data_IF_195731415339
#
_entry.id   IF_195731415339
#
_cell.length_a   1.000
_cell.length_b   1.000
_cell.length_c   1.000
_cell.angle_alpha   90.00
_cell.angle_beta   90.00
_cell.angle_gamma   90.00
#
_symmetry.space_group_name_H-M   'P 1'
#
loop_
_entity.id
_entity.type
_entity.pdbx_description
1 polymer ?
#
# COMPACT_ATOMS: atom_id res chain seq x y z
N UNK A 1 -23.68 -8.45 -17.38
CA UNK A 1 -22.76 -8.76 -16.66
C UNK A 1 -22.29 -7.73 -15.91
N UNK A 2 -22.25 -7.22 -14.83
CA UNK A 2 -21.17 -6.14 -14.22
C UNK A 2 -20.12 -6.78 -14.10
N UNK A 3 -18.78 -6.51 -14.36
CA UNK A 3 -17.84 -6.62 -14.32
C UNK A 3 -17.57 -6.45 -13.21
N UNK A 4 -17.16 -7.86 -12.12
CA UNK A 4 -16.52 -7.63 -10.76
C UNK A 4 -15.24 -6.49 -10.82
N UNK A 5 -15.79 -5.43 -10.46
CA UNK A 5 -15.24 -4.20 -10.17
C UNK A 5 -13.81 -4.16 -9.31
N UNK A 6 -12.42 -5.21 -9.46
CA UNK A 6 -11.71 -4.68 -8.33
C UNK A 6 -11.27 -3.45 -8.66
N UNK A 7 -11.31 -2.73 -7.55
CA UNK A 7 -10.33 -1.62 -7.21
C UNK A 7 -9.15 -1.75 -7.06
N UNK A 8 -8.10 -1.52 -7.35
CA UNK A 8 -6.38 -1.51 -6.70
C UNK A 8 -6.40 0.14 -6.54
N UNK A 9 -4.83 0.05 -5.53
CA UNK A 9 -4.21 0.82 -4.83
C UNK A 9 -2.75 0.52 -5.11
N UNK A 10 -1.93 1.22 -5.94
CA UNK A 10 -0.70 0.73 -5.99
C UNK A 10 0.35 1.86 -4.54
N UNK A 11 1.01 0.99 -4.26
CA UNK A 11 2.25 1.32 -2.81
C UNK A 11 3.73 1.63 -4.03
N UNK A 12 3.75 2.82 -3.52
CA UNK A 12 5.02 3.45 -3.77
C UNK A 12 5.89 3.90 -2.99
N UNK A 13 7.09 3.10 -2.95
CA UNK A 13 8.44 3.28 -2.67
C UNK A 13 8.58 4.96 -2.75
N UNK A 14 10.09 5.62 -2.32
CA UNK A 14 10.65 6.79 -2.62
C UNK A 14 11.90 6.39 -1.97
N UNK A 15 13.12 6.54 -2.44
CA UNK A 15 14.27 6.30 -2.13
C UNK A 15 14.96 7.86 -1.82
N UNK A 16 16.17 7.53 -0.64
CA UNK A 16 16.39 8.92 -0.54
C UNK A 16 17.36 10.35 -1.93
N UNK A 17 17.33 9.56 -2.84
CA UNK A 17 17.64 10.11 -4.17
C UNK A 17 16.35 10.85 -4.90
N UNK A 18 15.17 10.14 -4.58
CA UNK A 18 14.38 10.84 -5.53
C UNK A 18 13.25 9.90 -6.46
N UNK A 19 14.15 8.79 -6.62
CA UNK A 19 13.67 7.80 -7.47
C UNK A 19 12.15 6.50 -6.73
N UNK A 20 11.48 6.23 -7.51
CA UNK A 20 10.00 6.27 -6.83
C UNK A 20 9.51 4.50 -7.74
N UNK A 21 9.38 3.88 -6.92
CA UNK A 21 9.35 2.39 -7.51
C UNK A 21 7.82 2.06 -6.75
N UNK A 22 7.50 1.76 -8.18
CA UNK A 22 6.20 0.72 -7.33
C UNK A 22 6.26 -0.64 -6.94
N UNK A 23 6.13 -0.58 -5.29
CA UNK A 23 6.84 -2.04 -4.49
C UNK A 23 5.42 -2.97 -4.46
N UNK A 24 4.39 -2.72 -4.37
CA UNK A 24 3.25 -3.38 -4.21
C UNK A 24 2.19 -3.09 -4.43
N UNK A 25 1.10 -3.95 -4.41
CA UNK A 25 -0.42 -3.62 -4.71
C UNK A 25 -1.69 -3.85 -3.68
N UNK A 26 -2.58 -2.83 -3.09
CA UNK A 26 -3.73 -3.65 -2.26
C UNK A 26 -4.94 -3.58 -3.33
N UNK A 27 -5.17 -4.48 -3.18
CA UNK A 27 -6.56 -4.85 -4.51
C UNK A 27 -8.35 -5.11 -3.32
N UNK A 28 -9.55 -4.21 -3.60
CA UNK A 28 -10.53 -4.48 -2.96
C UNK A 28 -11.22 -5.28 -4.09
N UNK A 29 -11.47 -6.83 -3.18
CA UNK A 29 -12.38 -7.57 -4.64
C UNK A 29 -13.59 -7.69 -3.42
N UNK A 30 -14.72 -7.15 -3.67
CA UNK A 30 -16.09 -7.07 -3.07
C UNK A 30 -15.45 -6.27 -1.53
N UNK A 31 -15.92 -7.08 -0.52
CA UNK A 31 -15.80 -6.61 0.94
C UNK A 31 -14.05 -7.44 1.57
N UNK A 32 -13.28 -7.85 0.58
CA UNK A 32 -11.95 -8.68 1.19
C UNK A 32 -10.81 -7.56 0.18
N UNK A 33 -10.02 -7.67 1.29
CA UNK A 33 -8.55 -6.75 0.91
C UNK A 33 -7.53 -7.82 0.84
N UNK A 34 -6.49 -7.66 -0.11
CA UNK A 34 -5.43 -8.23 -0.40
C UNK A 34 -3.95 -6.96 -0.71
N UNK A 35 -3.10 -7.35 -0.20
CA UNK A 35 -1.71 -6.82 -0.18
C UNK A 35 -0.29 -7.89 -1.09
N UNK A 36 -0.14 -7.70 -2.19
CA UNK A 36 0.92 -7.97 -2.31
C UNK A 36 1.82 -7.00 -2.85
N UNK A 37 3.12 -7.53 -2.70
CA UNK A 37 4.52 -7.00 -2.69
C UNK A 37 5.06 -7.40 -4.82
N UNK A 38 5.71 -6.64 -5.05
CA UNK A 38 5.80 -7.11 -6.23
C UNK A 38 7.17 -7.71 -6.36
N UNK A 39 7.17 -8.84 -6.08
CA UNK A 39 8.72 -10.28 -5.40
C UNK A 39 9.98 -9.37 -6.52
N UNK A 40 9.96 -9.33 -7.93
CA UNK A 40 11.06 -9.00 -8.86
C UNK A 40 11.64 -7.44 -8.50
N UNK A 41 10.73 -6.26 -8.52
CA UNK A 41 11.04 -5.34 -8.22
C UNK A 41 11.52 -5.25 -6.88
N UNK A 42 10.48 -6.03 -5.64
CA UNK A 42 11.03 -5.42 -4.09
C UNK A 42 12.37 -6.27 -3.76
N UNK A 43 12.79 -7.43 -4.34
CA UNK A 43 14.00 -8.16 -4.25
C UNK A 43 15.32 -7.16 -4.97
N UNK A 44 14.88 -6.15 -6.30
CA UNK A 44 16.03 -5.76 -7.12
C UNK A 44 16.13 -4.53 -6.17
N UNK A 45 15.37 -3.81 -5.35
CA UNK A 45 14.99 -2.60 -4.42
C UNK A 45 15.97 -2.86 -3.11
N UNK A 46 15.53 -4.53 -2.88
CA UNK A 46 16.43 -4.58 -1.09
C UNK A 46 17.96 -4.63 -1.69
N UNK A 47 18.16 -5.05 -2.86
CA UNK A 47 19.49 -5.59 -3.07
C UNK A 47 20.37 -4.34 -3.75
N UNK A 48 19.72 -3.49 -3.88
CA UNK A 48 20.38 -2.11 -4.64
C UNK A 48 20.22 -1.04 -4.24
N UNK A 49 19.06 -1.07 -3.59
CA UNK A 49 18.61 0.62 -2.22
C UNK A 49 18.53 -0.03 -0.67
N UNK A 50 18.64 0.78 -0.36
CA UNK A 50 18.42 0.83 1.44
C UNK A 50 16.80 0.68 1.39
N UNK A 51 16.42 0.11 1.11
CA UNK A 51 14.73 -0.15 0.97
C UNK A 51 14.60 -1.54 2.42
N UNK A 52 13.79 -1.33 3.18
CA UNK A 52 13.39 -2.61 4.15
C UNK A 52 11.78 -2.52 3.87
N UNK A 53 11.67 -4.02 4.04
CA UNK A 53 10.09 -4.12 4.22
C UNK A 53 9.26 -3.75 5.39
N UNK A 54 8.25 -3.67 5.42
CA UNK A 54 7.17 -2.90 6.47
C UNK A 54 6.68 -4.00 7.43
N UNK A 55 7.54 -3.52 8.37
CA UNK A 55 7.37 -4.45 9.68
C UNK A 55 6.48 -5.46 10.25
N UNK A 56 5.45 -5.19 9.70
CA UNK A 56 4.24 -6.18 9.86
C UNK A 56 3.74 -6.71 8.44
N UNK A 57 4.37 -6.24 7.46
CA UNK A 57 4.61 -6.97 6.31
C UNK A 57 5.74 -7.86 5.79
N UNK A 58 6.59 -8.24 6.28
CA UNK A 58 8.17 -8.85 6.19
C UNK A 58 8.20 -9.68 5.48
N UNK A 59 7.08 -10.15 4.82
CA UNK A 59 7.52 -11.39 3.77
C UNK A 59 6.81 -10.73 2.00
N UNK A 60 7.62 -10.48 1.10
CA UNK A 60 7.36 -9.65 0.07
C UNK A 60 6.94 -11.11 -1.32
N UNK A 61 7.12 -12.15 -0.92
CA UNK A 61 6.70 -13.60 -1.81
C UNK A 61 5.15 -14.07 -1.28
N UNK A 62 4.58 -13.71 -0.61
CA UNK A 62 3.07 -14.30 -0.17
C UNK A 62 2.32 -12.70 -0.46
N UNK A 63 0.82 -13.01 -0.35
CA UNK A 63 -0.27 -12.25 -0.27
C UNK A 63 -0.71 -12.15 0.54
N UNK A 64 -1.16 -10.42 1.41
CA UNK A 64 -1.65 -10.55 2.47
C UNK A 64 -2.83 -10.48 2.52
N UNK A 65 -3.84 -10.87 3.72
CA UNK A 65 -4.98 -10.49 4.06
C UNK A 65 -5.32 -10.37 5.46
N UNK A 66 -6.75 -9.76 5.77
CA UNK A 66 -6.72 -9.31 7.04
C UNK A 66 -6.74 -8.20 7.51
N UNK A 67 -7.19 -7.33 8.43
CA UNK A 67 -7.16 -6.34 9.42
C UNK A 67 -5.60 -5.94 10.04
N UNK A 68 -4.25 -6.50 9.69
CA UNK A 68 -3.17 -6.21 10.19
C UNK A 68 -2.89 -5.47 8.93
N UNK A 69 -3.15 -5.83 7.83
CA UNK A 69 -2.51 -4.77 6.56
C UNK A 69 -3.28 -3.34 6.97
N UNK A 70 -4.32 -3.01 7.21
CA UNK A 70 -5.27 -1.57 7.74
C UNK A 70 -4.22 -1.16 8.76
N UNK A 71 -3.82 -2.21 10.03
CA UNK A 71 -3.10 -1.14 10.74
C UNK A 71 -1.64 -0.59 10.13
N UNK A 72 -1.65 -1.24 9.25
CA UNK A 72 -0.24 -0.58 8.79
C UNK A 72 -0.29 0.47 7.89
N UNK A 73 -1.35 0.11 7.15
CA UNK A 73 -1.18 1.78 6.25
C UNK A 73 -1.96 2.77 7.12
N UNK A 74 -2.73 2.63 7.70
CA UNK A 74 -3.73 3.68 8.38
C UNK A 74 -2.34 4.35 9.67
N UNK A 75 -1.49 3.46 10.03
CA UNK A 75 -0.44 4.42 10.79
C UNK A 75 0.10 5.32 9.90
N UNK A 76 0.49 5.10 8.43
CA UNK A 76 0.78 6.08 7.42
C UNK A 76 0.22 7.52 7.04
N UNK A 77 -1.08 7.30 7.75
CA UNK A 77 -1.71 8.50 7.21
C UNK A 77 -1.90 9.98 8.18
N UNK A 78 -1.73 10.82 7.87
CA UNK A 78 -1.81 12.37 8.38
C UNK A 78 -2.61 12.24 9.26
N UNK A 79 -4.16 12.41 9.27
CA UNK A 79 -4.98 12.34 10.32
C UNK A 79 -5.48 11.19 11.09
N UNK A 80 -4.31 10.16 11.65
CA UNK A 80 -4.59 9.35 12.96
C UNK A 80 -5.69 9.28 14.01
N UNK A 81 -7.20 9.28 13.15
CA UNK A 81 -7.68 8.92 13.87
C UNK A 81 -7.77 7.54 14.33
N UNK A 82 -7.39 7.46 15.59
CA UNK A 82 -7.33 5.92 16.53
C UNK A 82 -8.64 6.07 16.71
N UNK A 83 -9.55 5.71 15.87
CA UNK A 83 -11.07 4.88 15.92
C UNK A 83 -10.83 3.86 17.05
N UNK A 84 -11.43 3.27 18.12
CA UNK A 84 -11.17 2.11 18.59
C UNK A 84 -11.77 1.25 17.70
N UNK A 85 -10.50 0.10 16.83
CA UNK A 85 -11.08 -0.34 15.77
C UNK A 85 -10.92 -0.32 14.42
N UNK A 86 -10.84 -1.18 13.60
CA UNK A 86 -10.50 -1.17 12.00
C UNK A 86 -11.56 -1.24 11.59
N UNK A 87 -11.81 -0.81 10.97
CA UNK A 87 -12.98 -0.51 9.49
C UNK A 87 -12.25 -0.26 8.10
N UNK A 88 -12.17 -1.79 7.55
CA UNK A 88 -11.41 -1.94 6.23
C UNK A 88 -11.96 -1.13 5.33
N UNK A 89 -13.18 -1.46 5.30
CA UNK A 89 -13.63 -0.34 4.10
C UNK A 89 -13.80 1.18 4.20
N UNK A 90 -14.01 1.89 5.69
CA UNK A 90 -13.52 2.89 6.11
C UNK A 90 -11.98 3.68 5.61
N UNK A 91 -11.49 2.86 6.14
CA UNK A 91 -9.69 2.63 6.30
C UNK A 91 -9.01 2.91 4.47
N UNK A 92 -9.63 2.01 3.83
CA UNK A 92 -9.46 1.81 2.36
C UNK A 92 -10.32 3.35 1.84
N UNK A 93 -11.21 3.92 1.87
CA UNK A 93 -11.77 5.10 1.51
C UNK A 93 -10.89 5.97 2.13
N UNK A 94 -10.08 5.97 3.05
CA UNK A 94 -9.41 7.26 3.73
C UNK A 94 -7.69 7.15 3.22
N UNK A 95 -7.80 5.57 2.59
CA UNK A 95 -6.40 5.70 1.69
C UNK A 95 -6.47 6.28 0.20
N UNK A 96 -7.63 6.26 -0.41
CA UNK A 96 -7.94 6.82 -1.49
C UNK A 96 -7.52 8.50 -1.29
N UNK A 97 -8.88 8.45 0.29
CA UNK A 97 -8.88 10.00 0.14
C UNK A 97 -7.34 11.09 0.15
N UNK A 98 -6.22 10.06 0.92
CA UNK A 98 -5.22 10.52 0.81
C UNK A 98 -3.98 9.94 0.16
N UNK A 99 -3.87 9.87 -1.65
CA UNK A 99 -3.13 9.44 -2.30
C UNK A 99 -1.47 10.07 -2.49
N UNK A 100 -0.71 10.26 -2.49
CA UNK A 100 0.03 10.98 -2.49
C UNK A 100 0.62 12.00 -1.07
N UNK A 101 -0.16 11.56 -0.35
CA UNK A 101 -0.09 12.27 1.21
C UNK A 101 -0.58 11.30 2.30
N UNK A 102 0.63 10.96 2.86
CA UNK A 102 0.98 10.14 4.26
C UNK A 102 2.30 10.43 4.57
N UNK A 103 1.70 10.08 5.72
CA UNK A 103 2.67 10.65 7.08
C UNK A 103 4.60 10.57 6.58
N UNK A 104 5.03 9.02 5.86
CA UNK A 104 5.89 9.16 5.32
C UNK A 104 6.32 9.19 4.32
N UNK A 105 7.57 10.27 4.23
CA UNK A 105 7.27 11.01 2.72
C UNK A 105 8.31 9.63 1.98
N UNK A 106 8.91 8.66 2.19
CA UNK A 106 9.05 7.79 1.48
C UNK A 106 7.81 7.10 1.09
N UNK A 107 6.91 7.34 1.35
CA UNK A 107 5.72 5.54 0.92
C UNK A 107 4.81 6.84 0.48
N UNK A 108 4.13 6.09 -0.68
CA UNK A 108 2.52 6.42 -0.68
C UNK A 108 1.63 5.80 -1.80
N UNK A 109 0.63 6.05 -1.95
CA UNK A 109 -0.47 5.14 -2.78
C UNK A 109 -0.55 6.19 -3.95
N UNK A 110 -0.99 5.54 -5.34
CA UNK A 110 -1.82 6.02 -6.18
C UNK A 110 -2.44 5.09 -6.87
N UNK A 111 -3.03 5.06 -7.17
CA UNK A 111 -4.78 4.60 -8.04
C UNK A 111 -4.01 3.89 -9.42
N UNK A 112 -4.67 2.98 -9.52
CA UNK A 112 -4.76 2.29 -11.40
C UNK A 112 -4.57 2.87 -12.12
N UNK A 113 -5.54 4.29 -12.37
CA UNK A 113 -5.22 5.06 -13.01
C UNK A 113 -3.64 5.91 -13.49
N UNK A 114 -3.29 5.81 -12.39
CA UNK A 114 -1.85 7.12 -12.28
C UNK A 114 -0.69 5.80 -12.77
N UNK A 115 0.40 6.60 -13.47
CA UNK A 115 1.66 6.52 -13.82
C UNK A 115 2.62 6.90 -12.50
N UNK A 116 3.46 6.04 -12.49
CA UNK A 116 4.77 6.03 -11.66
C UNK A 116 5.45 7.27 -12.55
N UNK A 117 5.27 8.85 -12.13
CA UNK A 117 6.44 9.65 -12.85
C UNK A 117 7.71 9.87 -12.09
#
# INVERSE_FOLDING_TARGET
MKKNEVERLYLIWKNSEGKAFRIGRLKKIKNRFYFKYFYDIVEKIIDEEDFELLPKLSRHNIEYFSEELFRTFTEMLPNRRLKEGIDEISDYERLKDNLKNLNNKEFYFIDDSEEVV
#
